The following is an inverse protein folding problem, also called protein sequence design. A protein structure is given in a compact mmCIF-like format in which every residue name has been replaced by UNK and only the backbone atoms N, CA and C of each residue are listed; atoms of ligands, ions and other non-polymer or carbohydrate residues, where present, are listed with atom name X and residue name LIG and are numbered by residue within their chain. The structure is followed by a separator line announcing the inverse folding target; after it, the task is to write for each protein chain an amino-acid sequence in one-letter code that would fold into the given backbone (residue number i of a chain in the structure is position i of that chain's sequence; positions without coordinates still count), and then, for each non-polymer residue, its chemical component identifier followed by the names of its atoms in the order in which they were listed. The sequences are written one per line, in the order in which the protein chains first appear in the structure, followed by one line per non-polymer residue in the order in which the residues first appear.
data_IF_784765665201
#
_entry.id   IF_784765665201
#
_cell.length_a   1.000
_cell.length_b   1.000
_cell.length_c   1.000
_cell.angle_alpha   90.00
_cell.angle_beta   90.00
_cell.angle_gamma   90.00
#
_symmetry.space_group_name_H-M   'P 1'
#
loop_
_entity.id
_entity.type
_entity.pdbx_description
1 polymer ?
#
# COMPACT_ATOMS: atom_id res chain seq x y z
N UNK A 1 -0.20 9.55 -5.59
CA UNK A 1 1.62 9.18 -5.86
C UNK A 1 1.35 7.75 -6.13
N UNK A 2 2.23 7.15 -7.14
CA UNK A 2 2.73 5.78 -7.64
C UNK A 2 3.65 5.37 -6.63
N UNK A 3 2.99 4.19 -6.00
CA UNK A 3 3.36 3.11 -4.48
C UNK A 3 4.57 2.70 -5.37
N UNK A 4 4.87 2.51 -6.53
CA UNK A 4 5.75 1.68 -6.82
C UNK A 4 7.25 2.71 -7.14
N UNK A 5 6.69 3.82 -7.93
CA UNK A 5 7.77 4.89 -8.45
C UNK A 5 7.91 6.09 -8.00
N UNK A 6 6.98 6.26 -7.09
CA UNK A 6 6.93 7.64 -6.40
C UNK A 6 6.62 8.82 -7.41
N UNK A 7 6.20 8.30 -8.44
CA UNK A 7 5.30 9.73 -9.10
C UNK A 7 4.52 10.41 -8.57
N UNK A 8 4.09 11.90 -8.44
CA UNK A 8 3.11 12.56 -8.00
C UNK A 8 2.57 12.58 -9.61
N UNK A 9 1.13 12.59 -9.35
CA UNK A 9 0.09 13.22 -10.67
C UNK A 9 -1.21 13.80 -9.68
N UNK A 10 -1.81 14.79 -10.80
CA UNK A 10 -2.85 15.28 -10.26
C UNK A 10 -4.32 14.28 -10.55
N UNK A 11 -5.07 13.76 -9.75
CA UNK A 11 -5.62 12.60 -9.62
C UNK A 11 -7.23 12.92 -9.46
N UNK A 12 -7.60 14.40 -9.09
CA UNK A 12 -8.43 15.18 -9.07
C UNK A 12 -8.39 16.25 -8.76
N UNK A 13 -9.49 17.75 -8.91
CA UNK A 13 -9.35 18.94 -8.87
C UNK A 13 -9.85 19.23 -7.36
N UNK A 14 -10.87 18.89 -6.46
CA UNK A 14 -11.36 18.72 -5.73
C UNK A 14 -11.36 17.56 -4.67
N UNK A 15 -11.86 17.46 -3.52
CA UNK A 15 -11.83 16.37 -2.27
C UNK A 15 -12.80 15.66 -2.45
N UNK A 16 -14.12 15.93 -3.30
CA UNK A 16 -15.51 15.01 -3.46
C UNK A 16 -15.19 14.46 -5.15
N UNK A 17 -14.60 15.31 -6.03
CA UNK A 17 -14.33 14.46 -6.82
C UNK A 17 -13.23 13.47 -6.66
N UNK A 18 -12.07 13.48 -5.78
CA UNK A 18 -11.29 12.38 -5.32
C UNK A 18 -11.65 11.41 -4.92
N UNK A 19 -12.91 11.48 -3.61
CA UNK A 19 -13.40 10.89 -3.17
C UNK A 19 -14.63 9.86 -4.00
N UNK A 20 -15.26 10.61 -5.21
CA UNK A 20 -16.16 9.87 -6.22
C UNK A 20 -15.23 9.03 -6.79
N UNK A 21 -14.03 9.23 -6.93
CA UNK A 21 -13.25 8.65 -8.34
C UNK A 21 -11.98 7.37 -7.09
N UNK A 22 -12.17 7.56 -6.05
CA UNK A 22 -11.30 6.64 -5.44
C UNK A 22 -12.64 5.08 -4.79
N UNK A 23 -13.86 5.56 -5.38
CA UNK A 23 -14.91 4.59 -4.83
C UNK A 23 -15.32 4.15 -5.97
N UNK A 24 -14.68 4.37 -7.34
CA UNK A 24 -15.55 3.30 -8.15
C UNK A 24 -14.31 2.08 -8.63
N UNK A 25 -14.49 0.46 -8.87
CA UNK A 25 -13.90 -0.26 -8.96
C UNK A 25 -12.64 -0.26 -9.96
N UNK A 26 -12.40 0.44 -10.57
CA UNK A 26 -11.51 0.66 -12.01
C UNK A 26 -10.58 1.51 -10.97
N UNK A 27 -10.77 2.34 -10.15
CA UNK A 27 -9.97 3.15 -9.79
C UNK A 27 -9.31 2.21 -8.26
N UNK A 28 -9.88 1.35 -7.65
CA UNK A 28 -9.36 0.47 -6.39
C UNK A 28 -8.68 -0.29 -7.24
N UNK A 29 -9.13 -1.38 -8.40
CA UNK A 29 -8.31 -1.95 -8.71
C UNK A 29 -6.49 -1.86 -9.37
N UNK A 30 -7.06 -0.50 -9.94
CA UNK A 30 -5.53 -0.28 -10.32
C UNK A 30 -4.65 0.49 -8.71
N UNK A 31 -5.51 0.85 -8.00
CA UNK A 31 -4.51 1.43 -6.94
C UNK A 31 -4.42 1.09 -5.20
N UNK A 32 -5.32 -0.21 -5.34
CA UNK A 32 -5.08 -0.74 -3.95
C UNK A 32 -4.89 -2.07 -3.98
N UNK A 33 -4.04 -2.87 -4.89
CA UNK A 33 -3.12 -4.24 -5.24
C UNK A 33 -4.44 -5.16 -4.78
N UNK A 34 -5.63 -4.68 -4.90
CA UNK A 34 -7.17 -5.61 -4.63
C UNK A 34 -7.04 -7.20 -4.73
N UNK A 35 -6.40 -7.81 -5.44
CA UNK A 35 -6.10 -9.10 -6.35
C UNK A 35 -4.90 -9.72 -5.29
N UNK A 36 -3.78 -8.60 -4.89
CA UNK A 36 -2.55 -9.29 -3.68
C UNK A 36 -3.46 -9.32 -2.38
N UNK A 37 -4.66 -8.31 -2.04
CA UNK A 37 -5.15 -8.07 -0.94
C UNK A 37 -6.22 -9.54 -0.56
N UNK A 38 -6.74 -10.10 -1.41
CA UNK A 38 -7.67 -11.21 -1.50
C UNK A 38 -7.08 -12.32 -1.45
N UNK A 39 -5.53 -12.17 -2.10
CA UNK A 39 -4.79 -13.24 -2.12
C UNK A 39 -4.42 -13.66 -0.49
N UNK A 40 -4.23 -12.51 0.06
CA UNK A 40 -3.56 -12.82 1.49
C UNK A 40 -4.80 -12.75 2.69
N UNK A 41 -6.10 -12.80 2.41
CA UNK A 41 -7.02 -13.22 3.08
C UNK A 41 -7.60 -14.64 2.64
N UNK A 42 -7.63 -15.04 1.59
CA UNK A 42 -7.56 -16.40 1.35
C UNK A 42 -6.38 -17.28 1.73
N UNK A 43 -4.70 -16.94 2.31
CA UNK A 43 -3.90 -17.31 2.54
C UNK A 43 -4.17 -16.99 4.15
N UNK A 44 -5.35 -16.43 4.95
CA UNK A 44 -5.89 -16.61 6.36
C UNK A 44 -4.57 -15.38 7.11
N UNK A 45 -4.36 -14.41 6.15
CA UNK A 45 -3.33 -13.21 6.56
C UNK A 45 -4.60 -12.11 6.83
N UNK A 46 -4.96 -11.89 7.53
CA UNK A 46 -5.55 -10.77 8.31
C UNK A 46 -4.90 -9.39 9.24
N UNK A 47 -5.38 -8.80 8.84
CA UNK A 47 -5.29 -7.78 10.01
C UNK A 47 -6.38 -6.98 10.17
N UNK A 48 -5.78 -5.99 11.69
CA UNK A 48 -6.98 -5.31 12.69
C UNK A 48 -7.11 -3.93 12.03
N UNK A 49 -8.00 -3.17 12.58
CA UNK A 49 -8.48 -1.97 12.21
C UNK A 49 -7.44 -0.63 11.98
N UNK A 50 -6.17 -0.93 13.22
CA UNK A 50 -5.30 0.10 13.42
C UNK A 50 -4.01 -1.07 12.31
N UNK A 51 -3.88 -1.92 11.98
CA UNK A 51 -2.72 -2.39 10.67
C UNK A 51 -3.05 -2.39 10.03
N UNK A 52 -1.96 -2.56 9.06
CA UNK A 52 -1.47 -2.64 7.71
C UNK A 52 -0.82 -3.80 7.26
N UNK A 53 -1.10 -4.49 5.84
CA UNK A 53 -0.27 -5.13 5.55
C UNK A 53 0.75 -4.16 5.15
N UNK A 54 1.75 -4.92 5.44
CA UNK A 54 3.41 -4.50 5.46
C UNK A 54 4.30 -5.70 4.87
N UNK A 55 4.94 -5.10 4.15
CA UNK A 55 6.02 -5.95 3.50
C UNK A 55 7.33 -5.66 4.17
N UNK A 56 8.08 -7.27 4.18
CA UNK A 56 9.14 -7.21 5.25
C UNK A 56 10.13 -8.30 5.04
N UNK A 57 11.21 -8.08 3.75
CA UNK A 57 11.81 -6.64 3.89
C UNK A 57 10.80 -5.48 2.93
N UNK A 58 11.17 -4.39 2.96
CA UNK A 58 10.40 -2.98 1.90
C UNK A 58 10.38 -3.20 0.74
N UNK A 59 9.33 -3.26 -0.24
CA UNK A 59 10.15 -3.85 -1.70
C UNK A 59 10.56 -2.67 -2.00
N UNK A 60 10.94 -1.36 -1.48
CA UNK A 60 11.95 -0.35 -2.25
C UNK A 60 13.35 -1.27 -1.76
N UNK A 61 13.41 -1.93 -1.01
CA UNK A 61 14.92 -2.71 -0.62
C UNK A 61 15.15 -3.99 -1.71
N UNK A 62 14.31 -4.70 -2.10
CA UNK A 62 13.84 -5.53 -3.14
C UNK A 62 13.50 -5.60 -4.07
N UNK A 63 13.54 -4.46 -4.86
CA UNK A 63 13.08 -4.11 -6.03
C UNK A 63 11.31 -4.70 -6.58
N UNK A 64 10.84 -5.30 -5.46
CA UNK A 64 9.48 -6.01 -6.31
C UNK A 64 8.91 -5.98 -4.67
N UNK A 65 7.31 -6.31 -4.91
CA UNK A 65 6.67 -6.74 -4.38
C UNK A 65 6.56 -8.55 -4.01
N UNK A 66 6.80 -8.69 -2.61
CA UNK A 66 6.64 -10.57 -2.54
C UNK A 66 5.89 -10.09 -1.60
N UNK A 67 4.54 -10.80 -2.10
CA UNK A 67 2.89 -11.63 -1.40
C UNK A 67 3.45 -12.44 -0.58
N UNK A 68 4.27 -13.79 -0.45
CA UNK A 68 4.90 -14.27 0.59
C UNK A 68 5.26 -13.56 2.10
N UNK A 69 5.77 -12.23 2.06
CA UNK A 69 6.69 -11.87 3.43
C UNK A 69 5.98 -10.56 3.57
N UNK A 70 4.41 -10.41 3.28
CA UNK A 70 3.45 -10.18 4.05
C UNK A 70 2.90 -10.35 5.20
N UNK A 71 2.67 -9.36 6.16
CA UNK A 71 2.64 -9.30 7.56
C UNK A 71 1.77 -8.12 7.86
N UNK A 72 0.93 -8.49 8.75
CA UNK A 72 0.27 -7.39 9.71
C UNK A 72 0.86 -6.80 10.86
N UNK A 73 1.60 -5.55 10.21
CA UNK A 73 1.93 -4.25 11.02
C UNK A 73 0.93 -3.48 11.63
N UNK A 74 1.50 -2.77 12.93
CA UNK A 74 0.92 -2.07 13.73
C UNK A 74 1.27 -0.42 12.59
N UNK A 75 0.28 0.26 12.53
CA UNK A 75 0.11 1.39 11.50
C UNK A 75 1.59 2.30 12.10
N UNK A 76 1.93 2.58 13.57
CA UNK A 76 3.34 3.31 13.87
C UNK A 76 4.30 2.94 13.49
N UNK A 77 3.90 1.19 13.03
CA UNK A 77 5.65 0.60 12.90
C UNK A 77 5.75 0.48 11.69
N UNK A 78 4.72 0.49 10.78
CA UNK A 78 4.52 0.40 9.48
C UNK A 78 5.07 1.74 8.66
N UNK A 79 4.72 2.70 8.98
CA UNK A 79 4.66 4.12 8.61
C UNK A 79 6.03 4.27 8.91
N UNK A 80 6.83 3.95 9.69
CA UNK A 80 8.34 4.43 10.55
C UNK A 80 8.78 3.67 9.30
N UNK A 81 8.48 2.22 9.25
CA UNK A 81 9.82 1.74 8.10
C UNK A 81 9.64 2.38 6.86
N UNK A 82 8.43 2.63 5.86
CA UNK A 82 7.89 3.44 5.19
C UNK A 82 8.66 4.72 4.70
N UNK A 83 8.82 5.97 5.94
CA UNK A 83 9.56 7.18 6.38
C UNK A 83 10.90 6.47 5.54
N UNK A 84 11.69 5.95 6.65
CA UNK A 84 13.11 5.87 6.83
C UNK A 84 13.61 5.53 5.36
N UNK A 85 13.09 4.72 4.64
CA UNK A 85 13.11 4.70 3.16
C UNK A 85 12.76 6.10 2.23
N UNK A 86 11.79 6.51 2.39
CA UNK A 86 11.84 7.87 1.99
C UNK A 86 13.03 8.62 1.81
N UNK A 87 13.96 8.71 2.86
CA UNK A 87 15.32 9.63 3.16
C UNK A 87 16.27 9.09 2.63
N UNK A 88 16.42 7.77 2.15
CA UNK A 88 17.63 7.38 1.86
C UNK A 88 18.33 6.83 2.73
N UNK A 89 17.49 6.59 4.08
CA UNK A 89 18.96 6.15 4.73
C UNK A 89 19.01 4.77 4.99
N UNK A 90 18.18 4.10 4.99
CA UNK A 90 17.93 2.39 5.11
C UNK A 90 19.15 1.60 4.20
#
# INVERSE_FOLDING_TARGET
MDVLEGGVGQVAATFDEFSRCMNTPEWQQRNLLVDGVALLVERGVSRGSAQFYGFAPHPSLTGKIDWQRVMALDAVVWHSICAQVLDGNA
#
